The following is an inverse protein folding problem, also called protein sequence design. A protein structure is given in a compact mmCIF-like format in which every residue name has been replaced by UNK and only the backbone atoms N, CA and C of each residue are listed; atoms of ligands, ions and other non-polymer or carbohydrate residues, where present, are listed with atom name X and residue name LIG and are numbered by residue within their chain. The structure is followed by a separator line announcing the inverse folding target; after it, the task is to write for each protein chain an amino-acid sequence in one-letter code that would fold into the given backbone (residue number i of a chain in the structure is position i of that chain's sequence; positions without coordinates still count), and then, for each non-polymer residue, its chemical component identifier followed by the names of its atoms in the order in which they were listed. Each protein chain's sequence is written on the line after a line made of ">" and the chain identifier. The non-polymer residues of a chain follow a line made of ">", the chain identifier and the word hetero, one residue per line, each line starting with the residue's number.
data_IF_407277325650
#
_entry.id   IF_407277325650
#
_cell.length_a   1.000
_cell.length_b   1.000
_cell.length_c   1.000
_cell.angle_alpha   90.00
_cell.angle_beta   90.00
_cell.angle_gamma   90.00
#
_symmetry.space_group_name_H-M   'P 1'
#
loop_
_entity.id
_entity.type
_entity.pdbx_description
1 polymer ?
#
# COMPACT_ATOMS: atom_id res chain seq x y z
N UNK A 1 24.73 -3.77 -69.70
CA UNK A 1 25.53 -3.75 -68.89
C UNK A 1 25.45 -3.21 -67.48
N UNK A 2 25.41 -3.22 -66.85
CA UNK A 2 25.02 -2.69 -65.42
C UNK A 2 24.79 -3.41 -64.20
N UNK A 3 25.71 -3.64 -62.96
CA UNK A 3 25.30 -4.56 -62.31
C UNK A 3 24.74 -3.49 -60.91
N UNK A 4 23.92 -3.93 -60.53
CA UNK A 4 23.22 -3.29 -59.37
C UNK A 4 24.07 -4.10 -58.35
N UNK A 5 24.51 -3.58 -57.65
CA UNK A 5 24.49 -4.03 -56.19
C UNK A 5 23.23 -3.99 -55.19
N UNK A 6 23.15 -4.90 -54.42
CA UNK A 6 22.23 -5.42 -53.64
C UNK A 6 22.70 -5.09 -51.99
N UNK A 7 22.12 -4.02 -51.32
CA UNK A 7 22.13 -3.93 -50.29
C UNK A 7 21.23 -4.21 -49.38
N UNK A 8 21.75 -5.06 -48.08
CA UNK A 8 21.39 -5.86 -47.74
C UNK A 8 21.46 -5.24 -46.23
N UNK A 9 19.87 -4.86 -45.53
CA UNK A 9 19.82 -3.12 -44.52
C UNK A 9 19.78 -4.62 -43.80
N UNK A 10 20.91 -4.93 -42.54
CA UNK A 10 20.80 -5.75 -41.49
C UNK A 10 19.27 -4.65 -40.35
N UNK A 11 18.72 -5.99 -39.71
CA UNK A 11 18.31 -5.30 -38.22
C UNK A 11 18.70 -5.25 -37.07
N UNK A 12 19.19 -4.21 -36.69
CA UNK A 12 19.34 -3.17 -35.49
C UNK A 12 18.27 -2.35 -34.72
N UNK A 13 16.91 -3.20 -34.48
CA UNK A 13 16.12 -1.93 -33.63
C UNK A 13 16.58 -2.10 -32.67
N UNK A 14 17.20 -1.43 -31.88
CA UNK A 14 17.33 -0.91 -30.30
C UNK A 14 16.43 -1.28 -29.59
N UNK A 15 16.19 -2.15 -29.15
CA UNK A 15 14.96 -1.87 -28.19
C UNK A 15 15.11 -1.27 -26.89
N UNK A 16 14.83 0.01 -27.01
CA UNK A 16 15.49 0.39 -25.82
C UNK A 16 14.00 0.25 -24.48
N UNK A 17 15.53 0.11 -23.23
CA UNK A 17 14.99 -0.10 -21.77
C UNK A 17 13.91 1.11 -21.54
N UNK A 18 12.73 0.62 -21.38
CA UNK A 18 11.75 1.15 -21.18
C UNK A 18 11.74 1.07 -19.60
N UNK A 19 12.46 0.73 -18.80
CA UNK A 19 12.43 0.76 -17.15
C UNK A 19 12.10 2.55 -16.88
N UNK A 20 11.81 3.06 -17.38
CA UNK A 20 11.76 4.59 -16.43
C UNK A 20 10.39 5.00 -16.62
N UNK A 21 9.21 4.74 -17.04
CA UNK A 21 7.85 4.75 -17.25
C UNK A 21 6.64 4.27 -15.86
N UNK A 22 7.24 3.94 -14.79
CA UNK A 22 6.40 3.85 -13.80
C UNK A 22 7.21 4.35 -12.70
N UNK A 23 6.58 6.02 -12.59
CA UNK A 23 6.78 6.58 -11.35
C UNK A 23 5.31 7.29 -10.43
N UNK A 24 4.85 6.21 -9.86
CA UNK A 24 3.51 6.49 -9.20
C UNK A 24 3.45 7.76 -8.98
N UNK A 25 4.69 8.81 -8.51
CA UNK A 25 4.78 9.87 -7.66
C UNK A 25 4.54 11.03 -8.55
N UNK A 26 4.78 10.77 -10.05
CA UNK A 26 5.08 11.96 -10.49
C UNK A 26 3.56 12.64 -11.13
N UNK A 27 2.60 12.40 -10.21
CA UNK A 27 1.38 12.99 -10.02
C UNK A 27 1.37 15.01 -9.26
N UNK A 28 1.68 15.59 -9.93
CA UNK A 28 2.03 17.23 -9.58
C UNK A 28 3.35 17.75 -8.60
N UNK A 29 3.79 18.18 -9.26
CA UNK A 29 4.92 18.90 -8.76
C UNK A 29 4.31 20.06 -8.80
N UNK A 30 2.91 20.72 -7.33
CA UNK A 30 2.66 21.52 -6.91
C UNK A 30 3.10 21.81 -5.20
N UNK A 31 3.67 23.09 -5.45
CA UNK A 31 4.62 22.78 -3.91
C UNK A 31 3.91 22.75 -2.66
N UNK A 32 4.49 23.14 -1.72
CA UNK A 32 4.71 23.28 0.28
C UNK A 32 3.44 22.39 0.63
N UNK A 33 2.05 23.27 0.06
CA UNK A 33 0.47 22.52 0.65
C UNK A 33 0.65 20.93 0.02
N UNK A 34 1.14 20.08 -0.54
CA UNK A 34 0.92 18.87 -1.03
C UNK A 34 1.35 17.71 0.25
N UNK A 35 2.70 18.57 1.42
CA UNK A 35 3.40 18.04 2.23
C UNK A 35 2.17 18.15 3.40
N UNK A 36 1.34 19.15 3.43
CA UNK A 36 0.85 19.16 4.84
C UNK A 36 0.11 18.19 5.86
N UNK A 37 -0.63 17.39 5.17
CA UNK A 37 -0.66 15.92 5.56
C UNK A 37 0.28 15.21 6.63
N UNK A 38 1.28 14.83 5.98
CA UNK A 38 2.74 14.35 5.70
C UNK A 38 3.27 15.39 7.58
N UNK A 39 3.48 16.39 7.31
CA UNK A 39 3.61 17.19 8.35
C UNK A 39 2.74 16.84 9.52
N UNK A 40 1.37 17.11 9.43
CA UNK A 40 0.55 17.03 10.86
C UNK A 40 0.82 15.92 11.18
N UNK A 41 0.78 14.71 10.55
CA UNK A 41 1.51 13.41 11.31
C UNK A 41 2.64 13.29 12.07
N UNK A 42 3.61 14.01 11.63
CA UNK A 42 4.88 13.79 12.12
C UNK A 42 5.11 14.47 13.09
N UNK A 43 4.46 15.85 13.13
CA UNK A 43 4.19 17.09 14.60
C UNK A 43 3.23 15.93 15.52
N UNK A 44 2.13 15.27 14.86
CA UNK A 44 1.21 14.50 16.28
C UNK A 44 2.54 13.29 16.41
N UNK A 45 3.11 12.81 15.99
CA UNK A 45 3.60 11.79 16.14
C UNK A 45 4.87 11.65 17.17
N UNK A 46 5.26 12.91 17.35
CA UNK A 46 7.02 13.37 17.69
C UNK A 46 6.12 13.91 18.98
N UNK A 47 4.95 14.66 19.20
CA UNK A 47 4.25 15.37 20.25
C UNK A 47 3.99 13.85 21.38
N UNK A 48 2.81 13.34 20.62
CA UNK A 48 2.59 12.20 21.05
C UNK A 48 3.59 11.18 21.85
N UNK A 49 4.73 10.57 21.08
CA UNK A 49 5.52 10.27 21.52
C UNK A 49 6.09 11.39 22.72
N UNK A 50 6.51 12.38 22.65
CA UNK A 50 7.20 12.93 23.84
C UNK A 50 6.11 12.98 25.18
N UNK A 51 5.01 13.45 24.80
CA UNK A 51 4.01 12.97 25.86
C UNK A 51 4.04 11.29 26.64
N UNK A 52 4.24 10.53 26.03
CA UNK A 52 4.11 9.02 26.16
C UNK A 52 5.85 9.04 27.52
N UNK A 53 6.36 9.66 26.91
CA UNK A 53 8.05 9.80 27.58
C UNK A 53 8.26 10.53 28.89
N UNK A 54 7.78 11.53 28.52
CA UNK A 54 7.91 13.07 30.02
C UNK A 54 7.30 12.62 30.74
N UNK A 55 8.28 12.50 32.11
CA UNK A 55 7.70 13.03 33.43
C UNK A 55 7.74 14.60 33.70
N UNK A 56 8.30 15.45 32.98
CA UNK A 56 8.17 16.70 33.45
C UNK A 56 7.08 17.57 32.73
N UNK A 57 6.30 18.37 33.70
CA UNK A 57 4.89 19.13 33.59
C UNK A 57 5.68 19.98 32.38
N UNK A 58 6.53 20.78 32.62
CA UNK A 58 7.00 21.90 31.34
C UNK A 58 7.38 20.81 29.98
N UNK A 59 7.68 20.17 29.91
CA UNK A 59 7.87 19.18 28.49
C UNK A 59 6.51 19.39 27.88
N UNK A 60 5.59 18.17 29.26
CA UNK A 60 4.22 17.73 28.99
C UNK A 60 2.92 19.13 28.43
N UNK A 61 3.37 20.41 28.77
CA UNK A 61 2.59 21.78 28.48
C UNK A 61 3.23 21.99 27.16
N UNK A 62 4.58 21.80 26.61
CA UNK A 62 5.09 21.95 25.33
C UNK A 62 4.19 20.84 23.94
N UNK A 63 4.41 19.57 24.94
CA UNK A 63 3.71 19.02 23.76
C UNK A 63 2.51 18.68 23.55
N UNK A 64 1.59 19.37 24.30
CA UNK A 64 0.26 19.81 24.16
C UNK A 64 0.22 20.85 23.63
N UNK A 65 0.71 21.99 23.75
CA UNK A 65 0.73 23.21 23.11
C UNK A 65 1.46 22.92 21.13
N UNK A 66 2.23 21.88 21.10
CA UNK A 66 2.39 20.76 19.80
C UNK A 66 1.12 20.83 19.22
N UNK A 67 0.46 19.79 19.75
CA UNK A 67 -0.92 18.85 19.48
C UNK A 67 -1.77 20.25 18.71
N UNK A 68 -2.01 21.44 19.96
CA UNK A 68 -3.26 22.49 19.67
C UNK A 68 -2.48 23.13 18.55
N UNK A 69 -1.45 23.43 17.66
CA UNK A 69 -0.71 23.98 16.50
C UNK A 69 -1.57 23.08 15.62
N UNK A 70 -1.38 21.72 16.12
CA UNK A 70 -1.24 20.62 14.70
C UNK A 70 -3.05 20.28 14.42
N UNK A 71 -3.94 20.55 15.45
CA UNK A 71 -5.53 20.53 15.74
C UNK A 71 -6.02 21.93 14.38
N UNK A 72 -5.36 22.94 14.50
CA UNK A 72 -5.78 24.32 13.26
C UNK A 72 -4.80 23.91 12.38
N UNK A 73 -4.28 23.30 12.24
CA UNK A 73 -3.66 23.15 10.79
C UNK A 73 -4.62 21.62 10.20
N UNK A 74 -4.97 20.85 11.04
CA UNK A 74 -6.25 20.01 10.63
C UNK A 74 -7.23 20.51 10.02
N UNK A 75 -7.58 21.15 10.70
CA UNK A 75 -8.95 22.60 10.26
C UNK A 75 -8.82 23.22 9.19
N UNK A 76 -7.85 23.96 8.64
CA UNK A 76 -7.13 23.84 7.89
C UNK A 76 -7.12 23.28 6.64
N UNK A 77 -6.31 21.88 6.11
CA UNK A 77 -6.32 20.87 5.77
C UNK A 77 -7.89 20.25 4.99
N UNK A 78 -8.66 20.86 6.41
CA UNK A 78 -10.02 19.83 6.17
C UNK A 78 -10.85 20.97 5.80
N UNK A 79 -10.80 21.91 5.73
CA UNK A 79 -11.95 22.81 4.77
C UNK A 79 -10.98 22.65 3.29
N UNK A 80 -9.90 22.25 2.88
CA UNK A 80 -9.20 21.97 1.94
C UNK A 80 -9.54 20.69 1.12
N UNK A 81 -10.48 20.11 1.81
CA UNK A 81 -10.47 18.08 1.64
C UNK A 81 -9.29 17.77 1.57
N UNK A 82 -8.41 18.18 2.67
CA UNK A 82 -6.85 17.28 2.72
C UNK A 82 -6.90 16.73 4.19
N UNK A 83 -7.83 16.90 4.65
CA UNK A 83 -7.98 16.28 6.29
C UNK A 83 -6.89 14.90 6.69
N UNK A 84 -6.29 14.53 7.85
CA UNK A 84 -5.66 13.24 7.96
C UNK A 84 -6.64 12.66 8.84
N UNK A 85 -6.54 11.59 9.58
CA UNK A 85 -7.19 10.96 10.54
C UNK A 85 -5.82 11.30 11.02
N UNK A 86 -5.77 11.68 12.20
CA UNK A 86 -4.99 11.27 13.19
C UNK A 86 -5.00 10.77 14.61
N UNK A 87 -6.58 10.12 14.54
CA UNK A 87 -7.21 9.28 15.84
C UNK A 87 -6.33 8.12 15.72
N UNK A 88 -6.21 7.40 15.09
CA UNK A 88 -4.84 6.83 15.14
C UNK A 88 -3.74 6.45 15.93
N UNK A 89 -2.75 7.45 16.42
CA UNK A 89 -2.10 7.76 17.31
C UNK A 89 -2.79 8.37 18.84
N UNK A 90 -4.46 8.08 18.90
CA UNK A 90 -4.70 8.12 19.98
C UNK A 90 -4.40 7.21 21.17
N UNK A 91 -4.45 7.44 22.11
CA UNK A 91 -3.47 6.32 23.10
C UNK A 91 -3.55 4.75 22.98
N UNK A 92 -1.99 4.72 22.85
CA UNK A 92 -2.19 2.98 22.83
C UNK A 92 -2.70 2.45 24.32
N UNK A 93 -2.58 1.56 24.91
CA UNK A 93 -2.59 1.14 26.09
C UNK A 93 -2.46 1.56 27.54
N UNK A 94 -3.32 2.48 28.35
CA UNK A 94 -3.01 3.05 29.30
C UNK A 94 -1.60 2.40 29.92
N UNK A 95 -0.31 3.14 30.06
CA UNK A 95 0.65 2.69 30.94
C UNK A 95 1.94 2.35 30.30
N UNK A 96 1.93 1.75 28.70
CA UNK A 96 3.07 1.74 28.06
C UNK A 96 3.38 2.42 27.37
N UNK A 97 4.55 3.60 28.17
CA UNK A 97 5.35 4.29 26.87
C UNK A 97 5.27 4.01 25.57
N UNK A 98 5.82 4.38 24.23
CA UNK A 98 6.06 4.05 23.30
C UNK A 98 6.05 4.96 22.21
N UNK A 99 6.93 4.59 21.24
CA UNK A 99 7.06 5.67 19.97
C UNK A 99 5.72 5.67 18.97
N UNK A 100 5.36 6.52 18.75
CA UNK A 100 4.03 6.73 17.62
C UNK A 100 4.35 6.41 16.18
N UNK A 101 4.17 4.81 15.66
CA UNK A 101 4.90 4.79 14.53
C UNK A 101 3.58 4.28 13.55
N UNK A 102 3.85 4.64 11.81
CA UNK A 102 2.82 3.75 11.32
C UNK A 102 2.35 2.56 11.89
N UNK A 103 0.83 2.35 11.43
CA UNK A 103 0.02 1.26 11.74
C UNK A 103 0.61 0.09 10.35
N UNK A 104 0.65 -0.97 10.83
CA UNK A 104 1.05 -1.92 9.69
C UNK A 104 -0.03 -2.87 9.36
N UNK A 105 -0.18 -2.95 7.85
CA UNK A 105 -1.08 -3.83 7.08
C UNK A 105 -0.57 -5.07 6.30
N UNK A 106 -1.15 -5.71 5.91
CA UNK A 106 -0.63 -6.72 4.96
C UNK A 106 -1.96 -6.73 3.95
N UNK A 107 -1.54 -7.48 2.61
CA UNK A 107 -2.31 -7.23 1.15
C UNK A 107 -2.01 -8.90 0.23
N UNK A 108 -2.75 -9.72 -0.11
CA UNK A 108 -2.44 -10.83 -0.81
C UNK A 108 -2.55 -10.58 -2.88
N UNK A 109 -1.56 -11.14 -3.19
CA UNK A 109 -1.85 -11.27 -4.31
C UNK A 109 -1.86 -12.89 -4.19
N UNK A 110 -2.98 -13.46 -4.53
CA UNK A 110 -3.09 -15.27 -4.06
C UNK A 110 -3.69 -15.34 -5.40
N UNK A 111 -2.68 -16.68 -6.24
CA UNK A 111 -2.58 -16.85 -7.80
C UNK A 111 -3.12 -18.77 -7.29
N UNK A 112 -3.95 -18.89 -8.17
CA UNK A 112 -4.39 -20.45 -8.66
C UNK A 112 -3.47 -21.48 -9.37
N UNK A 113 -3.93 -22.34 -9.42
CA UNK A 113 -3.34 -23.32 -10.36
C UNK A 113 -2.95 -22.60 -12.03
N UNK A 114 -3.63 -22.13 -12.48
CA UNK A 114 -4.15 -21.75 -13.52
C UNK A 114 -3.89 -19.84 -14.12
N UNK A 115 -3.49 -19.56 -12.82
CA UNK A 115 -2.70 -18.15 -12.34
C UNK A 115 -3.72 -17.07 -12.57
N UNK A 116 -4.57 -17.27 -12.27
CA UNK A 116 -6.63 -16.38 -12.03
C UNK A 116 -5.55 -16.06 -10.72
N UNK A 117 -5.96 -14.39 -10.50
CA UNK A 117 -5.91 -13.41 -9.38
C UNK A 117 -7.02 -13.34 -8.86
N UNK A 118 -7.18 -13.98 -7.19
CA UNK A 118 -8.10 -13.81 -6.03
C UNK A 118 -8.25 -12.47 -5.75
N UNK A 119 -9.48 -11.86 -6.13
CA UNK A 119 -9.87 -10.49 -5.71
C UNK A 119 -11.35 -10.66 -4.88
N UNK A 120 -11.61 -9.55 -3.60
CA UNK A 120 -12.24 -9.57 -3.01
C UNK A 120 -13.14 -8.24 -3.45
N UNK A 121 -14.59 -8.01 -3.74
CA UNK A 121 -15.52 -7.04 -3.68
C UNK A 121 -15.84 -6.31 -2.60
N UNK A 122 -15.42 -4.90 -2.13
CA UNK A 122 -15.65 -4.46 -0.75
C UNK A 122 -17.11 -3.99 -0.42
N UNK A 123 -17.63 -4.51 0.48
CA UNK A 123 -19.31 -4.05 0.69
C UNK A 123 -19.70 -2.57 0.88
N UNK A 124 -18.89 -1.95 1.54
CA UNK A 124 -18.76 -0.49 1.58
C UNK A 124 -18.76 0.31 -0.14
N UNK A 125 -18.13 -0.11 -0.88
CA UNK A 125 -17.62 1.00 -1.66
C UNK A 125 -17.59 -0.33 -3.27
N UNK A 126 -18.04 -1.05 -2.73
CA UNK A 126 -18.29 -1.91 -4.32
C UNK A 126 -17.29 -2.49 -5.02
N UNK A 127 -15.94 -1.67 -4.38
CA UNK A 127 -14.53 -1.52 -5.64
C UNK A 127 -13.89 -3.15 -5.76
N UNK A 128 -13.45 -3.63 -6.17
CA UNK A 128 -12.37 -4.53 -6.36
C UNK A 128 -11.49 -4.92 -6.10
N UNK A 129 -10.87 -5.39 -4.70
CA UNK A 129 -9.10 -5.53 -5.03
C UNK A 129 -8.85 -6.73 -4.33
N UNK A 130 -7.42 -6.98 -4.15
CA UNK A 130 -7.15 -7.98 -3.54
C UNK A 130 -7.59 -8.21 -2.09
N UNK A 131 -7.39 -9.44 -1.65
CA UNK A 131 -7.55 -9.59 0.47
C UNK A 131 -6.65 -8.44 0.99
N UNK A 132 -7.13 -8.21 2.20
CA UNK A 132 -6.26 -7.14 2.78
C UNK A 132 -6.49 -6.92 4.02
N UNK A 133 -5.77 -6.46 5.14
CA UNK A 133 -6.46 -6.54 6.56
C UNK A 133 -4.85 -5.70 7.76
N UNK A 134 -5.47 -5.14 8.81
CA UNK A 134 -4.90 -4.95 9.86
C UNK A 134 -3.56 -6.02 10.28
N UNK A 135 -2.60 -5.88 10.68
CA UNK A 135 -1.48 -7.19 11.41
C UNK A 135 -2.30 -6.87 13.02
N UNK A 136 -2.80 -8.39 12.99
CA UNK A 136 -3.01 -8.30 14.70
C UNK A 136 -1.18 -8.52 15.38
N UNK A 137 -1.86 -8.21 16.59
CA UNK A 137 -0.51 -8.49 17.35
C UNK A 137 -0.60 -9.93 17.97
N UNK A 138 0.95 -10.41 17.90
CA UNK A 138 0.95 -12.22 18.19
C UNK A 138 1.06 -12.68 16.91
N UNK A 139 0.53 -11.86 15.54
CA UNK A 139 0.76 -13.10 14.42
C UNK A 139 1.95 -12.06 13.74
N UNK A 140 2.50 -12.77 12.96
CA UNK A 140 3.95 -12.39 12.10
C UNK A 140 3.02 -11.69 11.09
N UNK A 141 3.07 -10.82 9.93
CA UNK A 141 2.63 -10.77 8.57
C UNK A 141 2.37 -12.11 7.63
N UNK A 142 3.12 -12.79 7.31
CA UNK A 142 2.91 -13.87 7.10
C UNK A 142 1.53 -14.71 7.32
N UNK A 143 1.22 -14.71 8.53
CA UNK A 143 0.29 -15.32 9.37
C UNK A 143 -0.43 -14.47 9.35
N UNK A 144 -1.05 -13.15 9.33
CA UNK A 144 -1.51 -12.62 9.17
C UNK A 144 -2.48 -12.65 7.94
N UNK A 145 -1.78 -12.53 6.54
CA UNK A 145 -2.05 -13.09 5.91
C UNK A 145 -2.69 -13.99 4.66
N UNK A 146 -2.23 -15.18 5.79
CA UNK A 146 -3.12 -16.07 5.67
C UNK A 146 -4.75 -16.36 5.95
N UNK A 147 -4.54 -15.86 7.05
CA UNK A 147 -5.26 -15.39 8.11
C UNK A 147 -6.95 -14.35 7.19
N UNK A 148 -6.53 -13.68 6.59
CA UNK A 148 -7.22 -12.35 6.31
C UNK A 148 -7.67 -13.14 4.63
N UNK A 149 -7.06 -13.97 4.21
CA UNK A 149 -7.16 -15.14 2.66
C UNK A 149 -8.33 -15.31 2.86
N UNK A 150 -7.98 -16.47 4.35
CA UNK A 150 -9.15 -17.31 4.68
C UNK A 150 -10.76 -16.64 5.01
N UNK A 151 -10.67 -15.55 5.90
CA UNK A 151 -11.72 -14.62 6.32
C UNK A 151 -12.78 -13.97 5.53
N UNK A 152 -11.83 -13.57 4.53
CA UNK A 152 -12.38 -12.62 3.15
C UNK A 152 -12.68 -13.36 2.32
N UNK A 153 -12.38 -14.35 1.99
CA UNK A 153 -12.52 -14.90 0.49
C UNK A 153 -13.16 -16.60 0.33
N UNK A 154 -12.64 -17.58 1.74
CA UNK A 154 -12.77 -19.36 2.08
C UNK A 154 -11.79 -19.62 1.35
N UNK A 155 -10.47 -19.40 1.04
CA UNK A 155 -9.47 -19.66 0.52
C UNK A 155 -8.53 -19.77 1.36
N UNK A 156 -7.98 -21.10 1.39
CA UNK A 156 -6.06 -21.62 1.82
C UNK A 156 -5.08 -20.98 1.06
N UNK A 157 -4.08 -20.24 1.85
CA UNK A 157 -3.07 -20.06 0.67
C UNK A 157 -1.98 -20.43 1.11
N UNK A 158 -0.69 -20.17 0.63
CA UNK A 158 0.77 -20.28 1.22
C UNK A 158 1.72 -19.20 0.80
N UNK A 159 2.20 -18.13 1.50
CA UNK A 159 2.79 -16.81 1.09
C UNK A 159 4.23 -17.57 0.45
N UNK A 160 4.19 -17.11 -0.78
CA UNK A 160 5.75 -17.55 -1.27
C UNK A 160 6.94 -16.11 -1.57
N UNK A 161 6.60 -14.96 -1.37
CA UNK A 161 6.96 -13.80 -1.86
C UNK A 161 6.68 -12.70 -1.14
N UNK A 162 7.29 -11.86 -0.42
CA UNK A 162 6.81 -10.76 -0.24
C UNK A 162 7.18 -9.54 -1.46
N UNK A 163 6.06 -8.89 -2.10
CA UNK A 163 6.13 -8.15 -3.52
C UNK A 163 6.64 -6.94 -3.04
N UNK A 164 6.07 -5.94 -2.30
CA UNK A 164 6.14 -5.09 -2.01
C UNK A 164 6.14 -4.77 -0.31
N UNK A 165 6.84 -3.40 0.14
CA UNK A 165 6.06 -2.81 1.23
C UNK A 165 6.08 -0.89 0.78
N UNK A 166 4.69 -0.88 1.43
CA UNK A 166 4.02 0.33 0.33
C UNK A 166 3.73 1.33 1.83
N UNK A 167 4.17 2.66 1.52
CA UNK A 167 3.57 3.78 2.68
C UNK A 167 1.96 4.00 1.75
N UNK A 168 0.74 3.69 2.49
CA UNK A 168 -0.27 4.26 1.94
C UNK A 168 -0.11 5.40 2.35
N UNK A 169 -0.05 6.06 2.89
CA UNK A 169 -0.35 7.39 2.64
C UNK A 169 0.32 8.13 1.89
N UNK A 170 1.60 8.07 1.39
CA UNK A 170 2.45 8.60 0.09
C UNK A 170 1.87 8.02 -0.93
N UNK A 171 1.35 6.99 -1.26
CA UNK A 171 0.81 6.26 -2.34
C UNK A 171 -1.04 7.27 -2.69
N UNK A 172 -1.09 7.98 -1.60
CA UNK A 172 -2.65 8.26 -1.73
C UNK A 172 -3.68 7.54 -1.75
N UNK A 173 -3.61 6.32 -0.85
CA UNK A 173 -4.62 4.98 -0.53
C UNK A 173 -5.20 5.27 0.75
N UNK A 174 -4.75 5.67 1.61
CA UNK A 174 -5.69 6.29 3.07
C UNK A 174 -4.52 7.34 3.59
N UNK A 175 -5.58 7.89 4.70
CA UNK A 175 -5.20 8.64 4.94
C UNK A 175 -4.71 8.94 6.24
N UNK A 176 -4.62 7.25 6.74
CA UNK A 176 -3.68 7.27 8.15
C UNK A 176 -2.12 6.82 7.78
N UNK A 177 -1.47 6.74 8.17
CA UNK A 177 -0.19 6.39 8.63
C UNK A 177 0.20 5.11 8.41
N UNK A 178 0.53 4.13 7.38
CA UNK A 178 0.36 3.13 7.19
C UNK A 178 1.42 2.34 6.44
N UNK A 179 1.85 1.16 6.99
CA UNK A 179 2.92 0.54 6.00
C UNK A 179 2.18 -0.71 5.90
N UNK A 180 2.18 -1.09 4.24
CA UNK A 180 1.35 -2.44 3.66
C UNK A 180 2.56 -3.43 3.40
N UNK A 181 2.53 -4.53 3.99
CA UNK A 181 3.40 -5.39 3.34
C UNK A 181 2.60 -6.70 2.59
N UNK A 182 2.63 -6.91 1.09
CA UNK A 182 2.23 -6.88 -0.06
C UNK A 182 2.89 -8.92 -0.32
N UNK A 183 2.12 -9.44 0.15
CA UNK A 183 2.93 -10.86 0.03
C UNK A 183 2.23 -11.32 -2.12
N UNK A 184 2.97 -12.38 -2.58
CA UNK A 184 2.38 -13.22 -3.50
C UNK A 184 2.30 -14.37 -2.70
N UNK A 185 1.29 -15.38 -2.76
CA UNK A 185 0.38 -16.21 -1.80
C UNK A 185 0.11 -17.15 -3.24
N UNK A 186 0.39 -18.34 -2.82
CA UNK A 186 0.24 -19.59 -3.95
C UNK A 186 -1.62 -19.85 -3.52
N UNK A 187 -2.59 -20.24 -4.06
CA UNK A 187 -3.88 -21.00 -3.50
C UNK A 187 -3.60 -22.59 -3.16
N UNK A 188 -3.85 -23.11 -1.89
CA UNK A 188 -3.73 -24.60 -1.94
C UNK A 188 -5.16 -25.46 -1.73
N UNK A 189 -6.61 -24.13 -2.10
CA UNK A 189 -7.56 -24.66 -1.94
C UNK A 189 -9.02 -24.02 -1.15
N UNK A 190 -9.62 -24.18 -0.96
CA UNK A 190 -11.04 -23.69 -0.04
C UNK A 190 -11.72 -23.18 -0.94
N UNK A 191 -12.86 -23.03 -1.11
CA UNK A 191 -14.45 -22.57 -1.62
C UNK A 191 -14.80 -21.32 -1.45
N UNK A 192 -14.87 -20.52 -2.49
CA UNK A 192 -15.11 -19.29 -2.62
C UNK A 192 -16.32 -18.74 -1.61
N UNK A 193 -16.26 -18.17 -0.45
CA UNK A 193 -17.37 -17.55 0.40
C UNK A 193 -16.82 -16.32 1.28
N UNK A 194 -17.55 -15.15 0.39
CA UNK A 194 -17.17 -14.14 0.81
C UNK A 194 -17.51 -13.88 2.61
N UNK A 195 -16.66 -12.56 3.04
CA UNK A 195 -17.17 -12.75 4.20
C UNK A 195 -18.33 -11.80 4.35
N UNK A 196 -19.04 -12.38 5.59
CA UNK A 196 -20.67 -11.76 5.58
C UNK A 196 -20.69 -10.17 5.42
N UNK A 197 -20.12 -9.57 6.39
CA UNK A 197 -19.91 -7.93 6.34
C UNK A 197 -19.13 -7.15 5.90
N UNK A 198 -17.67 -7.33 5.04
CA UNK A 198 -16.88 -6.87 4.80
C UNK A 198 -16.79 -6.95 3.27
N UNK A 199 -17.05 -8.51 2.62
CA UNK A 199 -16.98 -8.55 1.08
C UNK A 199 -18.20 -8.67 0.65
N UNK A 200 -18.64 -8.31 -0.55
CA UNK A 200 -20.29 -8.17 -1.19
C UNK A 200 -19.92 -9.31 -2.56
N UNK A 201 -18.50 -9.81 -2.47
CA UNK A 201 -18.20 -10.69 -3.69
C UNK A 201 -16.76 -11.22 -3.61
N UNK A 202 -16.23 -12.47 -3.88
CA UNK A 202 -15.20 -13.11 -4.07
C UNK A 202 -15.33 -13.62 -6.07
N UNK A 203 -13.89 -13.96 -6.00
CA UNK A 203 -13.78 -14.13 -7.45
C UNK A 203 -12.07 -14.56 -7.97
N UNK A 204 -12.37 -15.41 -8.78
CA UNK A 204 -10.77 -15.51 -9.47
C UNK A 204 -11.18 -14.87 -11.00
N UNK A 205 -9.78 -13.65 -11.46
CA UNK A 205 -9.71 -13.19 -12.73
C UNK A 205 -8.66 -13.56 -13.27
N UNK A 206 -8.65 -13.65 -14.39
CA UNK A 206 -7.66 -14.03 -15.49
C UNK A 206 -6.98 -12.56 -15.79
N UNK A 207 -5.74 -12.53 -15.56
CA UNK A 207 -4.74 -11.45 -15.32
C UNK A 207 -5.00 -10.32 -16.52
N UNK A 208 -5.28 -10.73 -17.25
CA UNK A 208 -5.29 -10.19 -18.12
C UNK A 208 -7.25 -9.43 -19.13
N UNK A 209 -8.12 -9.78 -18.00
CA UNK A 209 -9.66 -9.64 -17.93
C UNK A 209 -9.88 -9.39 -16.43
N UNK A 210 -9.46 -8.24 -15.93
CA UNK A 210 -9.72 -7.44 -14.89
C UNK A 210 -11.00 -6.41 -14.79
N UNK A 211 -11.62 -7.17 -13.57
CA UNK A 211 -12.98 -6.06 -13.29
C UNK A 211 -12.09 -4.64 -13.22
N UNK A 212 -13.39 -3.88 -14.26
CA UNK A 212 -13.37 -2.41 -14.74
C UNK A 212 -12.82 -1.27 -13.62
N UNK A 213 -13.81 -1.51 -12.03
CA UNK A 213 -13.23 -0.74 -11.34
C UNK A 213 -12.57 -1.04 -10.33
N UNK A 214 -11.42 -2.35 -10.43
CA UNK A 214 -10.36 -2.70 -9.69
C UNK A 214 -9.51 -1.47 -9.15
N UNK A 215 -9.27 -1.56 -7.68
CA UNK A 215 -8.39 -0.16 -7.21
C UNK A 215 -6.87 -0.68 -8.17
N UNK A 216 -6.47 0.12 -9.40
CA UNK A 216 -5.56 -0.22 -9.87
C UNK A 216 -4.63 0.09 -9.23
N UNK A 217 -4.05 1.33 -8.51
CA UNK A 217 -2.89 1.64 -7.92
C UNK A 217 -2.10 0.54 -7.06
N UNK A 218 -2.52 -0.69 -7.13
CA UNK A 218 -2.06 -1.67 -6.11
C UNK A 218 -1.78 -2.86 -7.01
N UNK A 219 -2.33 -3.11 -8.26
CA UNK A 219 -2.52 -4.31 -9.01
C UNK A 219 -1.33 -3.72 -10.50
N UNK A 220 -1.52 -2.98 -10.73
CA UNK A 220 -0.78 -3.06 -12.11
C UNK A 220 0.85 -3.62 -12.17
N UNK A 221 1.76 -2.78 -11.18
CA UNK A 221 3.41 -3.59 -11.48
C UNK A 221 3.14 -4.69 -11.60
N UNK A 222 2.75 -5.44 -10.46
CA UNK A 222 2.85 -6.62 -9.72
C UNK A 222 2.33 -7.51 -10.72
N UNK A 223 1.10 -6.99 -11.07
CA UNK A 223 0.32 -7.94 -12.26
C UNK A 223 1.35 -8.26 -13.54
N UNK A 224 1.81 -6.92 -13.89
CA UNK A 224 2.97 -6.63 -14.96
C UNK A 224 4.26 -8.47 -14.61
N UNK A 225 4.47 -8.30 -13.82
CA UNK A 225 5.58 -9.07 -13.47
C UNK A 225 5.55 -10.42 -13.53
N UNK A 226 3.75 -10.73 -12.98
CA UNK A 226 3.35 -11.90 -12.69
C UNK A 226 3.06 -12.62 -13.72
N UNK A 227 2.61 -11.99 -15.15
CA UNK A 227 2.43 -11.88 -16.40
C UNK A 227 3.51 -12.95 -16.76
N UNK A 228 4.91 -12.01 -16.81
CA UNK A 228 5.74 -12.66 -18.03
C UNK A 228 6.73 -13.25 -17.62
N UNK A 229 6.67 -13.78 -16.03
CA UNK A 229 7.42 -15.21 -15.25
C UNK A 229 8.23 -15.33 -15.65
N UNK A 230 9.51 -14.65 -15.90
CA UNK A 230 11.08 -15.01 -16.47
C UNK A 230 11.53 -15.16 -15.19
N UNK A 231 11.35 -14.24 -14.09
CA UNK A 231 12.10 -14.83 -12.60
C UNK A 231 11.40 -14.30 -11.43
N UNK A 232 11.60 -14.46 -10.56
CA UNK A 232 10.52 -13.59 -9.05
C UNK A 232 10.53 -12.36 -9.03
N UNK A 233 9.37 -12.23 -9.03
CA UNK A 233 9.46 -10.58 -9.16
C UNK A 233 9.98 -9.63 -7.91
N UNK A 234 10.80 -8.71 -8.22
CA UNK A 234 11.70 -8.11 -7.46
C UNK A 234 10.69 -7.48 -6.07
N UNK A 235 10.97 -7.41 -5.01
CA UNK A 235 10.27 -6.98 -3.98
C UNK A 235 10.34 -4.87 -4.10
N UNK A 236 8.96 -4.29 -4.33
CA UNK A 236 9.04 -3.13 -4.26
C UNK A 236 9.45 -2.48 -3.36
N UNK A 237 9.42 -1.30 -3.43
CA UNK A 237 9.58 -0.21 -1.99
C UNK A 237 9.81 1.10 -2.45
N UNK A 238 8.96 1.97 -1.93
CA UNK A 238 9.10 3.42 -1.97
C UNK A 238 10.56 3.88 -2.33
N UNK A 239 10.94 4.26 -3.70
CA UNK A 239 11.96 5.31 -3.61
C UNK A 239 11.85 6.39 -2.67
N UNK A 240 13.48 6.81 -1.97
CA UNK A 240 13.94 7.97 -1.02
C UNK A 240 13.63 9.17 -1.81
N UNK A 241 13.20 9.79 -1.18
CA UNK A 241 12.88 11.45 -1.46
C UNK A 241 13.91 12.00 -0.78
N UNK A 242 14.68 12.65 -1.62
CA UNK A 242 15.86 13.42 -1.43
C UNK A 242 16.13 14.44 -0.52
N UNK A 243 14.23 15.43 -0.44
CA UNK A 243 14.29 16.04 0.50
C UNK A 243 13.89 15.71 2.24
N UNK A 244 14.18 14.29 1.86
CA UNK A 244 14.01 13.35 3.62
C UNK A 244 15.14 13.34 4.00
N UNK A 245 16.21 13.43 3.51
CA UNK A 245 17.42 12.46 3.97
C UNK A 245 18.48 13.31 4.27
#
# INVERSE_FOLDING_TARGET
>A
MSEGTNQVAGPGQDIGDNQDDFDPVNASASGVIDDLPAWILSLTAVARTGLAFSDSLYERERYEEILKVVARMQEAAGARDRGVDTSVFAEGPRGIPGYVTPKTAVGAIVLDASRRVLLIRRADSGVWLYPTGWADVGYSPAEVVVKEVQEETGVHCTPTHLLAVLDGMRLGFTQVAMYSSIFLCRADGGELTPHPLETSGVAWFEIDDLPANLRTLFAAPWLAWIRDRSEPPRTYFDPVRPDRV
#
